data_IF_477983994910
#
_entry.id   IF_477983994910
#
_cell.length_a   1.000
_cell.length_b   1.000
_cell.length_c   1.000
_cell.angle_alpha   90.00
_cell.angle_beta   90.00
_cell.angle_gamma   90.00
#
_symmetry.space_group_name_H-M   'P 1'
#
loop_
_entity.id
_entity.type
_entity.pdbx_description
1 polymer ?
#
# COMPACT_ATOMS: atom_id res chain seq x y z
N UNK A 1 -4.00 -16.38 -13.89
CA UNK A 1 -3.69 -15.03 -14.24
C UNK A 1 -2.81 -14.03 -13.07
N UNK A 2 -1.32 -13.99 -12.73
CA UNK A 2 -1.02 -13.51 -11.93
C UNK A 2 -0.56 -11.71 -12.20
N UNK A 3 -1.46 -11.02 -11.81
CA UNK A 3 -1.41 -9.35 -12.02
C UNK A 3 -0.42 -8.89 -10.28
N UNK A 4 0.37 -7.91 -10.59
CA UNK A 4 1.34 -6.74 -10.20
C UNK A 4 0.41 -6.00 -9.32
N UNK A 5 1.29 -5.35 -8.76
CA UNK A 5 0.53 -3.73 -7.79
C UNK A 5 -0.11 -2.89 -9.15
N UNK A 6 0.17 -2.88 -9.98
CA UNK A 6 -0.94 -1.88 -11.06
C UNK A 6 -2.31 -2.88 -11.26
N UNK A 7 -3.60 -2.13 -10.45
CA UNK A 7 -4.79 -2.15 -10.37
C UNK A 7 -5.21 -2.64 -11.94
N UNK A 8 -5.09 -3.91 -12.93
CA UNK A 8 -5.09 -3.37 -14.08
C UNK A 8 -6.79 -4.12 -13.93
N UNK A 9 -7.37 -3.39 -14.94
CA UNK A 9 -8.61 -3.84 -15.35
C UNK A 9 -8.76 -5.40 -16.04
N UNK A 10 -7.69 -5.50 -16.25
CA UNK A 10 -7.98 -7.44 -16.29
C UNK A 10 -8.16 -8.22 -14.78
N UNK A 11 -8.02 -7.63 -13.66
CA UNK A 11 -8.39 -8.44 -12.25
C UNK A 11 -10.18 -8.34 -12.69
N UNK A 12 -10.66 -7.52 -13.50
CA UNK A 12 -12.29 -7.41 -13.50
C UNK A 12 -12.62 -8.09 -14.32
N UNK A 13 -11.95 -9.09 -15.62
CA UNK A 13 -12.84 -9.52 -16.40
C UNK A 13 -12.98 -10.98 -15.99
N UNK A 14 -14.05 -11.46 -16.73
CA UNK A 14 -14.52 -12.68 -16.08
C UNK A 14 -13.76 -13.82 -16.79
N UNK A 15 -13.02 -14.37 -16.40
CA UNK A 15 -12.03 -15.53 -17.08
C UNK A 15 -12.70 -16.88 -16.47
N UNK A 16 -12.70 -17.91 -17.09
CA UNK A 16 -12.60 -19.07 -16.41
C UNK A 16 -11.19 -19.80 -15.72
N UNK A 17 -10.12 -18.83 -15.52
CA UNK A 17 -8.82 -19.12 -14.88
C UNK A 17 -9.09 -18.20 -13.81
N UNK A 18 -8.47 -18.97 -12.91
CA UNK A 18 -7.89 -18.23 -11.53
C UNK A 18 -6.98 -16.72 -11.48
N UNK A 19 -7.35 -15.84 -10.83
CA UNK A 19 -6.76 -14.88 -10.64
C UNK A 19 -5.94 -14.15 -9.44
N UNK A 20 -4.40 -14.24 -9.58
CA UNK A 20 -3.76 -14.03 -8.63
C UNK A 20 -3.64 -12.67 -8.72
N UNK A 21 -3.57 -11.81 -7.57
CA UNK A 21 -3.40 -10.58 -6.80
C UNK A 21 -2.02 -10.29 -5.53
N UNK A 22 -1.21 -9.48 -6.66
CA UNK A 22 -0.49 -9.53 -6.07
C UNK A 22 0.30 -8.01 -4.64
N UNK A 23 0.17 -8.08 -3.84
CA UNK A 23 0.23 -6.32 -2.92
C UNK A 23 1.50 -6.54 -2.22
N UNK A 24 2.49 -5.52 -2.61
CA UNK A 24 3.60 -4.83 -2.64
C UNK A 24 3.15 -3.90 -1.54
N UNK A 25 2.36 -3.02 -1.28
CA UNK A 25 2.37 -1.89 0.10
C UNK A 25 0.41 -1.78 -0.47
N UNK A 26 0.01 -1.64 0.68
CA UNK A 26 -1.68 -0.97 0.19
C UNK A 26 -1.44 0.60 0.91
N UNK A 27 -2.40 0.99 -0.07
CA UNK A 27 -2.84 2.74 -0.12
C UNK A 27 -3.60 2.70 1.16
N UNK A 28 -4.60 1.85 1.85
CA UNK A 28 -4.82 1.93 2.89
C UNK A 28 -3.69 1.89 4.13
N UNK A 29 -3.03 1.26 3.89
CA UNK A 29 -1.53 1.03 5.40
C UNK A 29 -1.33 2.64 4.98
N UNK A 30 -0.74 2.98 3.85
CA UNK A 30 -0.34 4.13 3.48
C UNK A 30 -0.81 5.40 4.50
N UNK A 31 -2.11 5.11 4.47
CA UNK A 31 -3.19 6.60 4.26
C UNK A 31 -3.15 6.63 6.33
N UNK A 32 -2.99 5.05 6.91
CA UNK A 32 -3.03 5.33 8.43
C UNK A 32 -1.74 5.74 8.73
N UNK A 33 0.11 5.16 8.12
CA UNK A 33 0.86 5.48 8.22
C UNK A 33 1.60 6.93 8.51
N UNK A 34 0.93 7.58 7.32
CA UNK A 34 1.35 8.88 7.12
C UNK A 34 1.16 10.21 7.90
N UNK A 35 2.17 10.47 8.71
CA UNK A 35 1.59 11.63 9.25
C UNK A 35 0.89 13.29 8.51
N UNK A 36 0.32 13.81 9.27
CA UNK A 36 0.00 14.95 8.31
C UNK A 36 1.15 15.83 8.50
N UNK A 37 1.62 16.72 7.77
CA UNK A 37 2.57 17.68 7.74
C UNK A 37 2.79 18.67 8.51
N UNK A 38 1.21 18.59 9.98
CA UNK A 38 1.29 19.35 11.10
C UNK A 38 2.23 18.45 12.28
N UNK A 39 2.25 17.24 12.06
CA UNK A 39 2.83 16.50 12.91
C UNK A 39 4.28 15.54 12.52
N UNK A 40 5.00 16.21 11.47
CA UNK A 40 6.48 15.87 10.95
C UNK A 40 7.29 16.23 11.88
N UNK A 41 8.48 15.24 11.94
CA UNK A 41 9.48 15.85 13.10
C UNK A 41 10.13 17.37 12.63
N UNK A 42 10.63 17.70 13.54
CA UNK A 42 11.31 19.14 13.05
C UNK A 42 11.82 19.03 12.38
N UNK A 43 12.98 18.41 11.44
CA UNK A 43 13.93 18.10 10.87
C UNK A 43 13.44 18.02 9.07
N UNK A 44 12.57 17.21 9.32
CA UNK A 44 11.54 16.89 8.14
C UNK A 44 10.67 17.94 7.84
N UNK A 45 10.26 18.70 8.40
CA UNK A 45 9.38 20.10 8.23
C UNK A 45 10.23 21.02 7.29
N UNK A 46 11.80 21.21 8.08
CA UNK A 46 12.63 22.17 7.46
C UNK A 46 12.79 21.90 6.20
N UNK A 47 12.79 20.52 5.64
CA UNK A 47 13.10 20.08 3.75
C UNK A 47 11.59 20.61 3.32
N UNK A 48 10.47 19.96 3.90
CA UNK A 48 9.33 20.49 3.23
C UNK A 48 9.63 22.14 2.93
N UNK A 49 9.62 22.85 4.12
CA UNK A 49 9.64 24.48 3.40
C UNK A 49 10.86 24.77 2.80
N UNK A 50 12.15 23.98 3.17
CA UNK A 50 12.61 24.70 1.89
C UNK A 50 12.07 23.57 0.00
N UNK A 51 11.95 22.69 0.14
CA UNK A 51 11.01 22.21 -1.55
C UNK A 51 10.25 23.21 -1.67
N UNK A 52 9.20 24.04 -1.05
CA UNK A 52 8.70 24.73 -1.51
C UNK A 52 8.91 26.20 -1.66
N UNK A 53 9.80 26.63 -0.75
CA UNK A 53 10.65 27.87 -0.91
C UNK A 53 10.95 27.44 -2.89
N UNK A 54 12.28 26.73 -2.65
CA UNK A 54 13.14 26.35 -4.08
C UNK A 54 11.62 26.56 -5.69
N UNK A 55 10.47 26.57 -4.70
CA UNK A 55 9.76 26.15 -6.09
C UNK A 55 9.57 24.70 -6.13
N UNK A 56 10.05 23.35 -6.12
CA UNK A 56 10.00 22.40 -5.98
C UNK A 56 9.11 21.54 -5.78
N UNK A 57 7.81 22.11 -4.74
CA UNK A 57 6.68 21.56 -4.85
C UNK A 57 5.50 23.18 -4.23
N UNK A 58 4.68 22.91 -4.91
CA UNK A 58 3.92 24.07 -4.81
C UNK A 58 2.74 24.11 -3.41
N UNK A 59 2.62 23.17 -2.79
CA UNK A 59 1.82 23.26 -1.41
C UNK A 59 2.63 22.10 -1.01
N UNK A 60 2.27 22.41 0.70
CA UNK A 60 2.69 20.91 1.78
C UNK A 60 1.98 20.25 2.44
N UNK A 61 0.62 20.49 1.75
CA UNK A 61 0.14 19.80 2.56
C UNK A 61 -1.17 18.98 1.22
N UNK A 62 -1.92 18.15 0.95
CA UNK A 62 -2.65 17.54 0.27
C UNK A 62 -4.11 18.07 0.36
N UNK A 63 -4.76 19.32 -0.46
CA UNK A 63 -5.90 19.52 -0.33
C UNK A 63 -7.23 18.95 0.20
N UNK A 64 -6.77 17.53 -0.64
CA UNK A 64 -7.86 16.34 -0.56
C UNK A 64 -7.13 14.96 -0.70
N UNK A 65 -7.03 14.05 -0.27
CA UNK A 65 -7.03 12.49 -0.09
C UNK A 65 -8.08 11.62 -1.00
N UNK A 66 -8.72 12.17 -1.61
CA UNK A 66 -9.70 11.86 -2.62
C UNK A 66 -8.99 10.67 -3.40
N UNK A 67 -7.97 11.29 -4.20
CA UNK A 67 -7.01 10.35 -4.98
C UNK A 67 -6.98 8.80 -4.56
N UNK A 68 -6.33 8.47 -3.16
CA UNK A 68 -5.99 7.74 -2.52
C UNK A 68 -6.58 7.19 -2.14
N UNK A 69 -8.10 7.88 -1.33
CA UNK A 69 -9.21 7.37 -0.99
C UNK A 69 -9.95 6.09 -2.17
N UNK A 70 -9.82 7.00 -3.76
CA UNK A 70 -10.47 5.86 -4.88
C UNK A 70 -9.70 4.79 -4.42
N UNK A 71 -8.21 5.24 -5.01
CA UNK A 71 -7.58 4.28 -4.87
C UNK A 71 -7.40 3.22 -4.26
N UNK A 72 -7.92 3.07 -3.12
CA UNK A 72 -7.80 2.39 -1.78
C UNK A 72 -9.31 1.40 -1.98
N UNK A 73 -10.15 1.78 -2.70
CA UNK A 73 -11.12 0.77 -2.94
C UNK A 73 -11.14 0.53 -3.73
N UNK A 74 -10.38 1.35 -5.01
CA UNK A 74 -10.07 -0.26 -6.24
C UNK A 74 -9.28 -1.51 -5.69
N UNK A 75 -8.48 -1.04 -4.75
CA UNK A 75 -7.36 -1.96 -4.06
C UNK A 75 -7.97 -2.82 -3.59
N UNK A 76 -9.30 -2.81 -2.63
CA UNK A 76 -9.89 -3.40 -2.05
C UNK A 76 -10.95 -4.49 -2.66
N UNK A 77 -11.24 -3.67 -4.17
CA UNK A 77 -12.34 -4.45 -4.94
C UNK A 77 -11.60 -5.87 -5.68
N UNK A 78 -10.07 -4.97 -5.98
CA UNK A 78 -9.76 -5.75 -6.93
C UNK A 78 -9.27 -7.06 -5.53
N UNK A 79 -9.03 -6.91 -4.94
CA UNK A 79 -8.50 -8.39 -3.50
C UNK A 79 -9.85 -9.29 -3.47
N UNK A 80 -11.24 -8.09 -3.56
CA UNK A 80 -12.15 -9.36 -3.49
C UNK A 80 -12.16 -9.99 -4.09
N UNK A 81 -12.40 -9.75 -5.65
CA UNK A 81 -12.20 -10.37 -7.01
C UNK A 81 -11.28 -11.47 -7.04
N UNK A 82 -10.01 -11.24 -6.73
CA UNK A 82 -8.92 -12.34 -6.98
C UNK A 82 -9.70 -13.47 -6.05
N UNK A 83 -9.20 -14.74 -6.22
CA UNK A 83 -9.11 -16.33 -6.16
C UNK A 83 -8.12 -16.32 -4.91
N UNK A 84 -6.69 -16.13 -5.38
CA UNK A 84 -5.97 -15.57 -4.41
C UNK A 84 -4.70 -14.65 -4.17
N UNK A 85 -4.33 -14.51 -3.47
CA UNK A 85 -3.54 -13.07 -2.84
C UNK A 85 -2.01 -13.20 -2.39
N UNK A 86 -1.39 -12.78 -3.08
CA UNK A 86 0.09 -12.64 -2.33
C UNK A 86 0.06 -11.52 -2.27
N UNK A 87 0.58 -11.65 -0.75
CA UNK A 87 0.82 -10.29 -0.12
C UNK A 87 2.27 -10.45 0.45
N UNK A 88 3.30 -9.24 0.48
CA UNK A 88 4.51 -9.26 0.68
C UNK A 88 5.01 -8.80 2.26
N UNK A 89 4.21 -8.91 2.74
CA UNK A 89 4.22 -9.27 4.16
C UNK A 89 3.04 -9.31 5.32
N UNK A 90 3.79 -9.04 6.48
CA UNK A 90 2.35 -9.53 7.31
C UNK A 90 1.54 -8.41 8.06
N UNK A 91 2.16 -7.07 7.62
CA UNK A 91 1.98 -6.22 7.62
C UNK A 91 0.31 -5.94 6.94
N UNK A 92 1.15 -6.05 5.44
CA UNK A 92 0.12 -5.91 4.38
C UNK A 92 -1.00 -7.05 4.51
N UNK A 93 -0.87 -8.21 4.91
CA UNK A 93 -1.95 -9.62 5.00
C UNK A 93 -2.93 -8.54 6.04
N UNK A 94 -1.82 -8.14 7.00
CA UNK A 94 -2.95 -7.58 7.83
C UNK A 94 -4.23 -5.70 7.80
N UNK A 95 -3.13 -5.02 6.77
CA UNK A 95 -4.10 -3.92 6.27
C UNK A 95 -5.65 -4.54 4.96
N UNK A 96 -5.40 -5.67 4.43
CA UNK A 96 -6.23 -6.51 3.47
C UNK A 96 -7.09 -6.75 4.29
N UNK A 97 -7.26 -7.90 5.53
CA UNK A 97 -7.81 -8.12 6.21
C UNK A 97 -8.82 -7.03 7.21
N UNK A 98 -7.99 -5.77 7.28
CA UNK A 98 -8.55 -4.81 8.20
C UNK A 98 -9.31 -3.77 7.24
N UNK A 99 -9.79 -4.59 5.84
CA UNK A 99 -10.26 -4.05 4.74
C UNK A 99 -11.75 -5.14 4.35
N UNK A 100 -11.59 -6.01 4.98
CA UNK A 100 -12.52 -7.23 4.90
C UNK A 100 -12.10 -8.47 4.04
N UNK A 101 -11.13 -8.55 3.49
CA UNK A 101 -10.29 -9.22 2.71
C UNK A 101 -10.35 -10.56 3.50
N UNK A 102 -11.17 -11.55 2.93
CA UNK A 102 -10.77 -12.79 3.18
C UNK A 102 -9.72 -13.58 3.68
N UNK A 103 -9.06 -14.08 5.02
CA UNK A 103 -7.95 -14.01 5.45
C UNK A 103 -7.34 -15.68 4.45
N UNK A 104 -8.38 -16.82 4.51
CA UNK A 104 -7.74 -18.16 3.60
C UNK A 104 -7.25 -17.35 2.12
N UNK A 105 -7.81 -16.28 1.50
CA UNK A 105 -7.18 -15.99 0.35
C UNK A 105 -5.86 -15.63 0.05
N UNK A 106 -5.32 -14.97 1.28
CA UNK A 106 -4.24 -14.55 1.64
C UNK A 106 -2.89 -15.41 2.00
N UNK A 107 -1.82 -15.75 1.00
CA UNK A 107 -0.66 -16.36 1.45
C UNK A 107 0.19 -15.19 1.66
N UNK A 108 0.95 -15.10 2.94
CA UNK A 108 2.53 -14.43 2.65
C UNK A 108 3.42 -15.01 1.99
N UNK A 109 4.22 -14.26 0.86
CA UNK A 109 5.51 -14.69 0.19
C UNK A 109 6.18 -13.26 0.57
N UNK A 110 7.34 -13.14 1.43
CA UNK A 110 7.91 -11.74 1.96
C UNK A 110 8.41 -11.69 0.85
N UNK A 111 8.73 -10.29 0.41
CA UNK A 111 9.52 -9.61 -0.43
C UNK A 111 11.12 -9.32 -0.14
N UNK A 112 11.94 -9.65 -1.12
CA UNK A 112 13.76 -9.60 -0.48
C UNK A 112 13.96 -8.27 0.17
N UNK A 113 13.07 -7.23 0.27
CA UNK A 113 13.08 -5.95 0.82
C UNK A 113 12.32 -5.88 2.24
N UNK A 114 11.67 -6.43 2.35
CA UNK A 114 10.52 -6.57 3.85
C UNK A 114 11.91 -6.71 4.65
N UNK A 115 12.27 -8.48 3.85
CA UNK A 115 13.43 -9.05 4.77
C UNK A 115 14.18 -7.98 5.65
N UNK A 116 14.88 -7.54 4.45
CA UNK A 116 16.28 -6.23 4.47
C UNK A 116 16.01 -5.33 5.83
N UNK A 117 14.44 -4.86 5.68
CA UNK A 117 14.39 -3.63 6.28
C UNK A 117 14.19 -4.13 7.89
N UNK A 118 13.32 -4.93 8.00
CA UNK A 118 12.24 -5.47 9.33
C UNK A 118 13.10 -6.87 9.95
N UNK A 119 13.56 -7.54 9.55
CA UNK A 119 14.74 -8.57 10.10
C UNK A 119 15.63 -7.80 10.46
N UNK A 120 15.69 -6.94 11.76
CA UNK A 120 16.57 -6.76 12.68
C UNK A 120 17.00 -8.46 13.59
N UNK A 121 18.56 -8.35 13.26
CA UNK A 121 19.25 -9.54 13.74
C UNK A 121 19.20 -9.54 15.12
N UNK A 122 18.49 -9.91 16.02
CA UNK A 122 18.59 -9.78 17.22
C UNK A 122 20.24 -10.12 17.93
N UNK A 123 20.77 -8.98 18.06
CA UNK A 123 22.09 -9.09 18.83
C UNK A 123 21.76 -9.39 20.41
N UNK A 124 22.24 -10.92 20.45
CA UNK A 124 22.54 -11.21 21.83
C UNK A 124 23.42 -10.91 22.74
#
# INVERSE_FOLDING_TARGET
>A
IIQGTTYTPLAFLRFFKPVVSHFGSTTIGFLKAVPKTNHLENGCSDVFIRLKQSGAIRELNIKTRRPLNDIASIEQYSAERADYIIATSDIVKRDLIGVGIVAEKIEVIHNAIEDYWFETPMVF
#
